data_IF_157646673559
#
_entry.id   IF_157646673559
#
_cell.length_a   1.000
_cell.length_b   1.000
_cell.length_c   1.000
_cell.angle_alpha   90.00
_cell.angle_beta   90.00
_cell.angle_gamma   90.00
#
_symmetry.space_group_name_H-M   'P 1'
#
loop_
_entity.id
_entity.type
_entity.pdbx_description
1 polymer ?
#
# COMPACT_ATOMS: atom_id res chain seq x y z
N UNK A 1 10.96 16.57 -33.94
CA UNK A 1 10.50 16.83 -32.92
C UNK A 1 8.96 16.71 -32.92
N UNK A 2 8.18 16.65 -33.80
CA UNK A 2 6.62 15.94 -33.95
C UNK A 2 6.88 14.11 -33.49
N UNK A 3 7.95 13.80 -34.03
CA UNK A 3 7.34 12.58 -33.39
C UNK A 3 7.94 11.90 -32.23
N UNK A 4 8.14 13.04 -31.28
CA UNK A 4 8.53 12.67 -29.78
C UNK A 4 7.21 12.91 -29.23
N UNK A 5 6.30 14.13 -29.63
CA UNK A 5 4.72 14.27 -29.16
C UNK A 5 4.45 13.80 -29.51
N UNK A 6 4.04 13.23 -30.94
CA UNK A 6 3.39 11.81 -31.07
C UNK A 6 3.42 10.18 -30.13
N UNK A 7 4.72 10.29 -29.80
CA UNK A 7 4.48 8.92 -29.51
C UNK A 7 4.87 9.36 -27.39
N UNK A 8 4.94 10.64 -27.43
CA UNK A 8 4.34 10.83 -25.61
C UNK A 8 2.58 10.92 -25.95
N UNK A 9 2.54 11.62 -26.78
CA UNK A 9 1.04 11.60 -26.85
C UNK A 9 0.26 10.28 -26.65
N UNK A 10 0.88 9.35 -27.89
CA UNK A 10 0.01 7.79 -27.51
C UNK A 10 0.56 7.28 -26.18
N UNK A 11 1.75 7.19 -25.63
CA UNK A 11 2.30 6.87 -24.39
C UNK A 11 0.76 7.47 -23.45
N UNK A 12 0.55 8.40 -23.12
CA UNK A 12 -0.20 9.21 -22.38
C UNK A 12 -1.87 8.42 -22.53
N UNK A 13 -2.22 8.55 -23.73
CA UNK A 13 -3.62 7.64 -24.05
C UNK A 13 -3.40 6.10 -23.85
N UNK A 14 -2.36 5.68 -23.87
CA UNK A 14 -2.73 4.12 -23.54
C UNK A 14 -2.63 3.93 -21.65
N UNK A 15 -1.82 4.51 -21.30
CA UNK A 15 -1.86 5.00 -19.71
C UNK A 15 -3.30 5.42 -19.44
N UNK A 16 -3.88 6.26 -20.02
CA UNK A 16 -5.39 6.67 -19.66
C UNK A 16 -6.27 5.64 -19.96
N UNK A 17 -6.41 5.12 -20.89
CA UNK A 17 -7.43 3.91 -21.36
C UNK A 17 -7.80 3.05 -20.50
N UNK A 18 -6.08 2.30 -20.75
CA UNK A 18 -5.79 0.73 -20.33
C UNK A 18 -6.00 0.80 -19.01
N UNK A 19 -4.62 1.71 -18.64
CA UNK A 19 -4.42 1.53 -16.61
C UNK A 19 -6.03 2.40 -16.22
N UNK A 20 -6.19 3.24 -16.75
CA UNK A 20 -8.33 3.18 -16.22
C UNK A 20 -9.25 1.75 -15.96
N UNK A 21 -9.01 1.49 -16.79
CA UNK A 21 -9.84 0.06 -16.93
C UNK A 21 -9.30 -0.78 -16.53
N UNK A 22 -7.88 -1.26 -16.29
CA UNK A 22 -7.46 -2.20 -15.77
C UNK A 22 -7.28 -2.33 -13.82
N UNK A 23 -7.35 -0.85 -13.66
CA UNK A 23 -6.92 -0.27 -12.43
C UNK A 23 -8.59 -0.64 -11.28
N UNK A 24 -9.71 -0.86 -12.73
CA UNK A 24 -10.93 -0.54 -11.68
C UNK A 24 -12.05 -1.46 -10.77
N UNK A 25 -11.08 -2.74 -10.74
CA UNK A 25 -11.00 -3.42 -9.84
C UNK A 25 -10.89 -3.21 -8.26
N UNK A 26 -9.72 -2.41 -8.36
CA UNK A 26 -8.94 -2.49 -6.94
C UNK A 26 -9.62 -0.72 -7.27
N UNK A 27 -9.79 0.17 -7.57
CA UNK A 27 -10.65 1.83 -7.43
C UNK A 27 -11.88 1.54 -6.82
N UNK A 28 -12.71 0.81 -7.51
CA UNK A 28 -14.61 0.86 -7.31
C UNK A 28 -14.81 -0.86 -7.14
N UNK A 29 -14.34 -1.82 -7.54
CA UNK A 29 -14.90 -3.41 -7.04
C UNK A 29 -14.64 -3.77 -5.49
N UNK A 30 -13.13 -3.37 -5.32
CA UNK A 30 -12.77 -3.90 -4.24
C UNK A 30 -13.52 -3.31 -2.59
N UNK A 31 -14.36 -2.57 -3.03
CA UNK A 31 -14.83 -1.84 -1.61
C UNK A 31 -15.97 -1.24 -2.23
N UNK A 32 -17.14 -1.22 -2.36
CA UNK A 32 -18.31 -0.65 -2.70
C UNK A 32 -18.89 1.13 -1.94
N UNK A 33 -17.68 1.42 -1.89
CA UNK A 33 -17.40 3.21 -1.13
C UNK A 33 -16.64 3.52 -2.06
N UNK A 34 -16.73 5.36 -2.03
CA UNK A 34 -15.79 5.96 -2.77
C UNK A 34 -14.88 6.27 -1.64
N UNK A 35 -13.59 5.66 -1.66
CA UNK A 35 -12.33 6.01 -0.67
C UNK A 35 -11.37 6.77 -1.52
N UNK A 36 -11.16 6.19 -3.48
CA UNK A 36 -10.38 7.07 -3.83
C UNK A 36 -11.19 8.59 -3.93
N UNK A 37 -9.28 9.46 -4.32
CA UNK A 37 -9.37 10.75 -3.71
C UNK A 37 -10.41 11.19 -2.81
N UNK A 38 -10.58 10.74 -1.20
CA UNK A 38 -11.72 11.20 -0.23
C UNK A 38 -10.59 10.95 1.07
N UNK A 39 -11.48 12.37 1.58
CA UNK A 39 -10.54 12.30 3.03
C UNK A 39 -11.63 12.38 4.00
N UNK A 40 -11.88 11.25 4.95
CA UNK A 40 -13.07 11.38 6.13
C UNK A 40 -12.73 11.42 7.28
N UNK A 41 -13.29 11.12 8.31
CA UNK A 41 -12.78 11.43 9.55
C UNK A 41 -11.60 11.48 10.27
N UNK A 42 -11.34 12.57 10.78
CA UNK A 42 -9.79 12.91 11.37
C UNK A 42 -9.16 11.84 11.88
N UNK A 43 -7.81 11.35 11.02
CA UNK A 43 -7.24 9.79 11.63
C UNK A 43 -6.38 10.49 12.68
N UNK A 44 -6.63 9.45 14.21
CA UNK A 44 -5.60 9.74 15.18
C UNK A 44 -3.90 9.48 14.79
N UNK A 45 -3.04 10.04 15.68
CA UNK A 45 -2.03 10.15 15.13
C UNK A 45 -1.08 9.06 14.83
N UNK A 46 -1.48 7.79 15.33
CA UNK A 46 -0.69 6.55 14.72
C UNK A 46 -0.93 6.20 13.69
N UNK A 47 -2.25 6.89 13.44
CA UNK A 47 -2.83 6.27 11.52
C UNK A 47 -1.93 7.26 11.25
N UNK A 48 -2.14 8.62 11.30
CA UNK A 48 -0.99 9.47 10.46
C UNK A 48 0.71 8.80 10.35
N UNK A 49 1.08 8.99 11.46
CA UNK A 49 2.55 8.61 11.72
C UNK A 49 2.51 7.08 10.87
N UNK A 50 1.74 6.04 10.66
CA UNK A 50 1.86 5.00 10.06
C UNK A 50 1.80 4.78 8.31
N UNK A 51 0.65 5.89 8.25
CA UNK A 51 0.60 6.16 6.67
C UNK A 51 2.10 7.05 5.84
N UNK A 52 2.43 7.46 6.99
CA UNK A 52 4.07 8.69 6.38
C UNK A 52 5.07 7.28 6.34
N UNK A 53 5.31 6.63 6.66
CA UNK A 53 6.03 5.26 6.88
C UNK A 53 5.67 4.31 5.60
N UNK A 54 4.88 4.79 4.85
CA UNK A 54 4.24 3.99 4.14
C UNK A 54 5.34 4.73 2.54
N UNK A 55 5.32 5.79 2.93
CA UNK A 55 5.75 6.75 1.67
C UNK A 55 7.44 6.11 1.05
N UNK A 56 7.44 6.32 0.12
CA UNK A 56 9.20 6.59 0.18
C UNK A 56 10.35 7.18 0.22
N UNK A 57 11.23 6.96 0.97
CA UNK A 57 12.56 7.83 1.70
C UNK A 57 11.74 8.28 3.02
N UNK A 58 10.57 7.93 3.57
CA UNK A 58 10.74 8.30 4.80
C UNK A 58 11.75 7.53 6.00
N UNK A 59 12.44 6.57 5.73
CA UNK A 59 13.34 6.12 6.39
C UNK A 59 14.58 6.77 6.89
N UNK A 60 14.65 8.14 5.72
CA UNK A 60 15.88 9.20 6.11
C UNK A 60 14.88 10.91 6.79
N UNK A 61 13.83 10.31 7.38
CA UNK A 61 13.39 11.48 8.20
C UNK A 61 13.94 10.88 9.36
N UNK A 62 14.35 12.08 10.27
CA UNK A 62 14.73 11.63 11.83
C UNK A 62 14.07 11.64 12.40
N UNK A 63 12.94 12.66 12.10
CA UNK A 63 12.13 12.81 12.98
C UNK A 63 10.94 11.74 13.45
N UNK A 64 10.67 11.25 12.05
CA UNK A 64 9.66 10.25 12.43
C UNK A 64 10.31 8.79 12.47
N UNK A 65 11.81 8.59 11.88
CA UNK A 65 12.31 7.43 12.49
C UNK A 65 12.78 8.11 13.68
N UNK A 66 12.61 8.72 14.83
CA UNK A 66 12.85 9.04 16.46
C UNK A 66 11.60 8.66 16.54
N UNK A 67 11.17 9.58 16.31
CA UNK A 67 9.45 8.87 17.06
C UNK A 67 9.04 7.29 17.13
N UNK A 68 9.02 6.86 15.65
CA UNK A 68 8.98 5.28 15.81
C UNK A 68 9.98 4.74 17.13
N UNK A 69 11.17 5.22 16.91
CA UNK A 69 11.89 4.46 17.96
C UNK A 69 11.54 4.41 19.59
N UNK A 70 10.80 5.70 19.76
CA UNK A 70 10.57 6.12 21.29
C UNK A 70 9.35 5.35 21.49
N UNK A 71 8.34 5.32 20.65
CA UNK A 71 7.04 4.95 21.07
C UNK A 71 6.70 3.29 20.69
N UNK A 72 7.90 3.04 20.89
CA UNK A 72 7.38 1.33 21.00
C UNK A 72 6.72 1.12 22.17
N UNK A 73 6.21 0.12 22.45
CA UNK A 73 4.42 -0.56 23.17
C UNK A 73 5.12 -2.23 22.54
N UNK A 74 3.80 -2.50 24.19
CA UNK A 74 3.74 -3.94 24.25
C UNK A 74 2.47 -4.38 24.36
N UNK A 75 1.62 -3.53 24.38
CA UNK A 75 -0.18 -4.06 24.87
C UNK A 75 -0.61 -4.33 23.72
N UNK A 76 -1.66 -4.68 23.79
CA UNK A 76 -2.62 -5.41 22.62
C UNK A 76 -3.72 -3.90 22.02
N UNK A 77 -3.29 -3.29 21.99
CA UNK A 77 -4.10 -1.96 21.57
C UNK A 77 -4.13 -2.07 20.20
N UNK A 78 -4.69 -1.58 19.21
CA UNK A 78 -4.74 -0.76 17.99
C UNK A 78 -3.89 -0.10 17.75
N UNK A 79 -3.18 0.94 18.59
CA UNK A 79 -2.55 1.91 18.56
C UNK A 79 -0.91 1.57 18.49
N UNK A 80 -1.04 0.61 19.28
CA UNK A 80 0.13 -0.36 19.39
C UNK A 80 0.82 -1.11 18.47
N UNK A 81 -0.23 -1.78 18.20
CA UNK A 81 -0.09 -2.37 16.48
C UNK A 81 0.05 -1.36 15.23
N UNK A 82 -0.46 -0.25 15.56
CA UNK A 82 0.26 0.42 14.30
C UNK A 82 1.80 1.27 14.61
N UNK A 83 1.62 1.27 15.36
CA UNK A 83 3.57 2.03 15.75
C UNK A 83 4.28 0.71 15.53
N UNK A 84 4.47 -0.40 16.02
CA UNK A 84 4.96 -1.75 15.49
C UNK A 84 4.96 -1.72 14.10
N UNK A 85 3.75 -1.24 13.56
CA UNK A 85 4.03 -1.70 11.74
C UNK A 85 4.89 -0.93 11.15
N UNK A 86 4.63 0.50 11.88
CA UNK A 86 5.03 1.77 11.67
C UNK A 86 7.23 1.44 11.73
N UNK A 87 7.08 1.05 12.81
CA UNK A 87 8.62 0.35 13.08
C UNK A 87 8.98 -0.62 12.12
N UNK A 88 8.30 -1.64 11.58
CA UNK A 88 8.62 -2.42 10.05
C UNK A 88 8.96 -2.07 9.50
N UNK A 89 7.96 -0.44 8.72
CA UNK A 89 8.01 0.11 7.54
C UNK A 89 9.26 0.88 7.41
N UNK A 90 9.80 1.39 8.27
CA UNK A 90 11.24 2.23 8.75
C UNK A 90 12.43 0.94 8.29
N UNK A 91 12.31 -0.25 9.27
CA UNK A 91 13.17 -1.26 8.95
C UNK A 91 13.13 -1.75 7.67
N UNK A 92 12.21 -1.72 7.02
CA UNK A 92 12.58 -2.12 5.18
C UNK A 92 13.13 -0.82 4.05
N UNK A 93 13.01 0.38 4.77
CA UNK A 93 13.33 1.38 4.05
C UNK A 93 15.17 1.37 4.25
N UNK A 94 15.85 0.77 5.76
CA UNK A 94 17.11 0.51 5.53
C UNK A 94 17.83 -0.56 5.33
N UNK A 95 17.07 -1.58 5.29
CA UNK A 95 16.95 -2.82 4.50
C UNK A 95 17.28 -3.96 5.80
N UNK A 96 16.41 -3.30 6.65
CA UNK A 96 16.71 -4.43 8.03
C UNK A 96 15.12 -5.74 7.52
N UNK A 97 15.04 -6.15 6.69
CA UNK A 97 13.85 -6.56 6.01
C UNK A 97 13.47 -7.97 7.52
N UNK A 98 14.70 -9.02 7.32
CA UNK A 98 14.06 -10.05 8.80
C UNK A 98 13.39 -8.82 9.93
N UNK A 99 14.11 -8.13 10.46
CA UNK A 99 14.00 -7.46 11.66
C UNK A 99 12.27 -6.75 11.17
N UNK A 100 12.02 -6.81 10.34
CA UNK A 100 10.74 -5.40 10.28
C UNK A 100 9.81 -6.34 9.88
N UNK A 101 9.75 -7.77 9.37
CA UNK A 101 9.16 -8.92 8.97
C UNK A 101 8.56 -9.49 10.24
N UNK A 102 9.50 -9.63 11.48
CA UNK A 102 9.44 -9.72 12.74
C UNK A 102 8.36 -9.43 13.65
N UNK A 103 8.50 -7.82 13.62
CA UNK A 103 7.46 -7.00 14.03
C UNK A 103 6.06 -7.04 12.90
N UNK A 104 6.03 -7.32 11.61
CA UNK A 104 4.45 -7.62 11.14
C UNK A 104 4.08 -9.01 11.66
N UNK A 105 5.02 -9.84 12.04
CA UNK A 105 4.05 -11.52 12.37
C UNK A 105 3.69 -10.64 14.01
N UNK A 106 4.05 -10.18 14.75
CA UNK A 106 4.10 -9.99 15.78
C UNK A 106 2.69 -8.70 16.17
N UNK A 107 2.55 -7.63 15.33
CA UNK A 107 1.62 -6.77 14.67
C UNK A 107 0.02 -7.87 14.27
N UNK A 108 0.61 -9.18 13.43
CA UNK A 108 -0.34 -9.87 13.32
C UNK A 108 -0.83 -10.46 14.18
N UNK A 109 -0.24 -10.87 15.24
CA UNK A 109 -1.37 -11.89 16.18
C UNK A 109 -2.17 -11.07 17.00
N UNK A 110 -2.45 -9.72 16.88
CA UNK A 110 -3.42 -8.84 17.82
C UNK A 110 -4.39 -8.67 16.79
N UNK A 111 -4.40 -8.94 15.63
CA UNK A 111 -5.52 -9.02 14.45
C UNK A 111 -7.02 -9.79 15.30
N UNK A 112 -8.07 -9.97 15.73
CA UNK A 112 -9.40 -10.54 15.39
C UNK A 112 -9.82 -10.94 14.06
N UNK A 113 -9.44 -11.66 13.24
CA UNK A 113 -10.03 -12.08 11.97
C UNK A 113 -11.73 -11.81 12.26
N UNK A 114 -11.87 -10.99 11.33
CA UNK A 114 -13.54 -10.70 10.58
C UNK A 114 -14.12 -9.35 11.61
N UNK A 115 -13.34 -9.73 12.40
CA UNK A 115 -13.65 -8.37 12.84
C UNK A 115 -12.61 -6.77 12.97
N UNK A 116 -11.96 -7.02 13.06
CA UNK A 116 -10.95 -5.90 12.76
C UNK A 116 -10.93 -5.86 10.75
N UNK A 117 -10.50 -4.76 10.27
CA UNK A 117 -10.07 -4.50 8.98
C UNK A 117 -8.34 -4.57 8.74
N UNK A 118 -8.18 -5.73 8.32
CA UNK A 118 -6.19 -5.50 8.21
C UNK A 118 -5.53 -5.62 7.46
N UNK A 119 -6.27 -3.61 6.85
CA UNK A 119 -5.73 -3.02 5.99
C UNK A 119 -4.14 -2.28 6.25
N UNK A 120 -3.90 -1.94 7.44
CA UNK A 120 -2.61 -1.48 7.76
C UNK A 120 -1.44 -2.56 7.72
N UNK A 121 -1.69 -3.76 7.46
CA UNK A 121 -0.93 -5.13 8.19
C UNK A 121 -0.53 -5.03 6.53
N UNK A 122 -1.49 -5.70 6.06
CA UNK A 122 -1.82 -5.63 4.33
C UNK A 122 -0.85 -4.50 3.75
N UNK A 123 -0.70 -3.35 3.78
CA UNK A 123 -0.34 -2.32 3.23
C UNK A 123 1.25 -2.65 4.24
N UNK A 124 1.78 -2.76 4.90
CA UNK A 124 2.92 -3.36 5.44
C UNK A 124 3.86 -4.78 4.78
N UNK A 125 2.97 -5.16 4.64
CA UNK A 125 3.78 -6.36 3.57
C UNK A 125 3.33 -6.26 2.63
N UNK A 126 2.96 -5.43 1.75
CA UNK A 126 3.38 -5.33 0.57
C UNK A 126 4.56 -3.89 0.33
N UNK A 127 4.90 -3.34 1.50
CA UNK A 127 5.51 -2.33 1.33
C UNK A 127 7.15 -3.49 1.55
N UNK A 128 7.02 -4.73 2.51
CA UNK A 128 7.79 -5.56 2.45
C UNK A 128 8.40 -6.08 0.81
N UNK A 129 7.30 -6.32 0.34
CA UNK A 129 7.31 -7.26 -0.65
C UNK A 129 7.89 -6.17 -1.73
N UNK A 130 7.76 -4.68 -2.11
CA UNK A 130 8.36 -3.66 -3.28
C UNK A 130 9.96 -3.60 -2.82
N UNK A 131 10.15 -3.42 -1.08
CA UNK A 131 11.58 -4.54 -0.82
C UNK A 131 12.35 -4.87 -1.28
N UNK A 132 11.70 -6.18 -1.21
CA UNK A 132 12.50 -7.21 -1.47
C UNK A 132 12.42 -7.47 -3.38
N UNK A 133 11.05 -6.79 -3.99
CA UNK A 133 11.55 -6.18 -5.73
C UNK A 133 12.33 -4.97 -5.81
N UNK A 134 13.26 -4.35 -5.16
CA UNK A 134 13.70 -3.81 -5.20
C UNK A 134 15.02 -3.98 -5.48
N UNK A 135 15.05 -5.13 -4.60
CA UNK A 135 16.88 -5.61 -4.39
C UNK A 135 17.29 -6.97 -5.59
N UNK A 136 15.69 -7.52 -6.02
CA UNK A 136 15.80 -9.01 -6.35
C UNK A 136 16.29 -8.74 -8.30
N UNK A 137 16.66 -9.56 -8.63
CA UNK A 137 16.99 -9.96 -9.53
C UNK A 137 15.49 -10.35 -11.25
N UNK A 138 15.44 -9.27 -12.07
CA UNK A 138 14.48 -8.87 -13.11
C UNK A 138 13.82 -10.67 -13.36
N UNK A 139 14.49 -11.29 -14.04
CA UNK A 139 13.74 -12.79 -13.90
C UNK A 139 12.57 -13.22 -13.09
N UNK A 140 13.39 -12.89 -11.65
CA UNK A 140 12.43 -13.41 -10.37
C UNK A 140 11.62 -12.56 -9.89
N UNK A 141 11.50 -11.39 -9.90
CA UNK A 141 10.66 -9.81 -9.55
C UNK A 141 9.26 -10.15 -10.37
N UNK A 142 9.58 -9.86 -11.53
CA UNK A 142 8.39 -9.60 -12.55
C UNK A 142 7.15 -11.00 -12.22
N UNK A 143 7.77 -12.12 -12.07
CA UNK A 143 6.80 -12.91 -12.36
C UNK A 143 6.06 -12.87 -10.46
N UNK A 144 7.21 -12.86 -9.37
CA UNK A 144 6.48 -12.76 -7.82
C UNK A 144 5.40 -11.68 -7.86
N UNK A 145 5.92 -10.46 -8.78
CA UNK A 145 5.29 -9.52 -8.76
C UNK A 145 3.47 -9.18 -9.50
N UNK A 146 3.54 -9.93 -10.19
CA UNK A 146 2.40 -10.62 -11.08
C UNK A 146 1.24 -11.48 -10.05
N UNK A 147 2.10 -12.54 -9.56
CA UNK A 147 1.59 -13.28 -9.25
C UNK A 147 0.63 -12.49 -7.54
N UNK A 148 1.47 -11.38 -6.92
CA UNK A 148 1.22 -10.65 -6.06
C UNK A 148 -0.14 -10.16 -6.21
N UNK A 149 0.15 -9.04 -7.30
CA UNK A 149 -0.94 -8.55 -8.57
C UNK A 149 -2.56 -9.25 -8.20
N UNK A 150 -2.13 -10.38 -8.75
CA UNK A 150 -3.13 -11.49 -9.18
C UNK A 150 -3.98 -11.83 -7.87
N UNK A 151 -2.88 -12.36 -7.01
CA UNK A 151 -3.40 -12.87 -5.79
C UNK A 151 -4.47 -11.29 -5.03
N UNK A 152 -4.05 -10.42 -4.86
CA UNK A 152 -4.65 -9.48 -4.74
C UNK A 152 -5.90 -9.09 -5.30
N UNK A 153 -6.01 -9.60 -6.81
CA UNK A 153 -7.57 -9.31 -7.12
C UNK A 153 -7.84 -10.27 -7.10
N UNK A 154 -7.73 -11.48 -7.08
CA UNK A 154 -8.85 -12.49 -6.80
C UNK A 154 -9.08 -13.19 -5.15
N UNK A 155 -8.01 -12.63 -4.46
CA UNK A 155 -8.21 -12.81 -2.57
C UNK A 155 -8.56 -11.58 -1.75
N UNK A 156 -8.52 -10.30 -2.64
CA UNK A 156 -8.97 -9.91 -1.91
C UNK A 156 -7.65 -8.89 -1.13
N UNK A 157 -6.43 -9.71 -1.24
CA UNK A 157 -5.28 -9.42 -0.40
C UNK A 157 -4.08 -10.11 -0.25
N UNK A 158 -3.09 -9.95 0.37
CA UNK A 158 -1.86 -11.17 0.14
C UNK A 158 -2.07 -11.80 1.32
N UNK A 159 -2.19 -11.58 2.19
CA UNK A 159 -2.70 -12.08 3.92
C UNK A 159 -3.77 -12.76 4.30
N UNK A 160 -5.09 -11.40 4.06
CA UNK A 160 -6.02 -11.23 4.22
C UNK A 160 -7.09 -10.96 3.26
N UNK A 161 -8.55 -11.80 3.00
CA UNK A 161 -9.56 -11.10 2.37
C UNK A 161 -10.13 -9.49 2.85
N UNK A 162 -9.41 -8.60 1.80
CA UNK A 162 -10.18 -7.04 2.63
C UNK A 162 -11.49 -6.65 2.44
N UNK A 163 -12.17 -7.60 1.35
CA UNK A 163 -13.28 -7.75 0.67
C UNK A 163 -14.91 -7.79 1.86
N UNK A 164 -14.20 -7.47 3.23
CA UNK A 164 -15.11 -7.82 4.35
C UNK A 164 -15.89 -6.25 4.91
N UNK A 165 -16.75 -6.99 5.66
CA UNK A 165 -18.23 -5.78 6.21
C UNK A 165 -17.31 -4.68 6.97
N UNK A 166 -16.31 -5.26 7.77
CA UNK A 166 -15.05 -4.79 8.25
C UNK A 166 -14.76 -3.64 7.61
N UNK A 167 -13.64 -4.17 6.85
CA UNK A 167 -13.06 -3.23 5.90
C UNK A 167 -13.91 -2.09 5.45
N UNK A 168 -15.31 -2.94 4.57
CA UNK A 168 -16.41 -1.47 3.96
C UNK A 168 -16.36 -0.46 4.34
N UNK A 169 -16.91 -0.63 6.16
CA UNK A 169 -17.14 0.25 6.78
C UNK A 169 -16.25 1.55 7.39
N UNK A 170 -14.92 0.52 7.37
CA UNK A 170 -13.46 1.10 7.57
C UNK A 170 -13.68 2.36 6.74
N UNK A 171 -13.54 1.77 5.31
CA UNK A 171 -12.86 2.49 4.35
C UNK A 171 -14.10 3.64 3.82
N UNK A 172 -15.33 3.49 4.69
CA UNK A 172 -16.07 5.00 4.49
C UNK A 172 -16.00 5.86 5.97
N UNK A 173 -15.38 5.53 6.85
CA UNK A 173 -14.74 6.25 8.33
C UNK A 173 -13.69 6.69 8.12
N UNK A 174 -12.28 6.32 7.32
CA UNK A 174 -10.85 6.53 7.45
C UNK A 174 -11.21 6.38 6.04
N UNK A 175 -10.93 6.77 4.82
CA UNK A 175 -10.72 6.18 3.33
C UNK A 175 -8.87 6.39 2.98
N UNK A 176 -8.63 7.52 3.90
CA UNK A 176 -7.45 7.36 3.82
C UNK A 176 -6.05 6.59 3.99
N UNK A 177 -6.79 5.47 4.61
CA UNK A 177 -6.16 4.24 5.07
C UNK A 177 -5.92 3.46 3.48
N UNK A 178 -7.52 3.67 3.19
CA UNK A 178 -7.44 2.11 1.49
C UNK A 178 -7.00 3.17 0.50
N UNK A 179 -7.16 4.47 0.54
CA UNK A 179 -5.95 5.14 -0.66
C UNK A 179 -4.95 4.93 -0.91
N UNK A 180 -4.00 4.90 0.49
CA UNK A 180 -3.02 4.78 1.03
C UNK A 180 -2.54 3.04 0.27
N UNK A 181 -3.56 1.87 0.39
CA UNK A 181 -2.74 0.74 0.22
C UNK A 181 -3.20 0.62 -1.40
N UNK A 182 -4.22 1.39 -1.95
CA UNK A 182 -3.96 1.56 -3.44
C UNK A 182 -2.66 2.02 -4.20
N UNK A 183 -1.95 3.10 -3.61
CA UNK A 183 -0.85 3.47 -3.95
C UNK A 183 0.33 2.89 -3.79
N UNK A 184 -0.15 2.20 -2.18
CA UNK A 184 1.17 0.72 -2.13
C UNK A 184 0.82 -0.46 -3.21
N UNK A 185 -0.32 -0.96 -3.91
CA UNK A 185 -0.73 -1.62 -4.64
C UNK A 185 -0.08 -1.02 -6.20
N UNK A 186 0.01 0.13 -6.30
CA UNK A 186 0.11 0.76 -7.38
C UNK A 186 1.94 0.68 -8.00
N UNK A 187 2.50 0.56 -6.60
CA UNK A 187 4.39 0.24 -7.03
C UNK A 187 4.48 -1.25 -6.96
N UNK A 188 3.73 -2.08 -6.39
CA UNK A 188 3.80 -3.22 -6.87
C UNK A 188 3.49 -3.75 -8.10
N UNK A 189 2.45 -2.99 -8.57
CA UNK A 189 2.24 -2.88 -10.22
C UNK A 189 3.23 -2.83 -11.61
N UNK A 190 3.70 -1.52 -10.69
CA UNK A 190 5.05 -1.18 -11.66
C UNK A 190 6.02 -1.70 -12.02
N UNK A 191 6.33 -3.39 -10.67
CA UNK A 191 7.34 -3.81 -10.90
C UNK A 191 6.68 -5.40 -11.41
N UNK A 192 5.50 -5.58 -11.71
CA UNK A 192 4.59 -6.51 -12.63
C UNK A 192 4.86 -6.71 -14.23
N UNK A 193 5.09 -5.15 -14.28
CA UNK A 193 5.23 -4.72 -16.16
C UNK A 193 3.75 -4.52 -16.43
N UNK A 194 4.14 -4.27 -18.08
CA UNK A 194 2.95 -4.59 -19.01
C UNK A 194 1.37 -3.94 -18.73
N UNK A 195 0.52 -4.27 -18.66
CA UNK A 195 -0.95 -3.54 -18.58
C UNK A 195 -0.94 -3.17 -17.30
N UNK A 196 -0.40 -4.06 -16.29
CA UNK A 196 0.12 -3.85 -14.33
C UNK A 196 0.94 -1.97 -14.34
N UNK A 197 1.65 -2.57 -15.01
CA UNK A 197 2.34 -0.81 -15.06
C UNK A 197 1.28 0.06 -15.53
N UNK A 198 0.94 0.37 -16.57
CA UNK A 198 -0.06 1.02 -17.18
C UNK A 198 -1.02 1.57 -15.82
N UNK A 199 -1.75 0.42 -15.63
CA UNK A 199 -3.05 0.34 -14.58
C UNK A 199 -2.45 1.00 -13.17
N UNK A 200 -0.76 0.88 -12.62
CA UNK A 200 -0.33 1.33 -11.76
C UNK A 200 -0.13 3.31 -12.03
N UNK A 201 0.46 3.21 -12.65
CA UNK A 201 0.90 4.96 -13.23
C UNK A 201 -0.73 5.50 -13.40
N UNK A 202 -1.73 5.08 -13.60
CA UNK A 202 -2.84 5.80 -13.78
C UNK A 202 -3.76 5.92 -11.85
N UNK A 203 -3.46 4.71 -11.24
CA UNK A 203 -3.44 5.12 -10.09
C UNK A 203 -2.29 6.17 -9.84
N UNK A 204 -1.33 6.32 -9.49
CA UNK A 204 -0.38 7.18 -8.64
C UNK A 204 -0.53 8.48 -9.28
N UNK A 205 -1.22 9.00 -10.90
CA UNK A 205 -1.47 9.99 -11.32
C UNK A 205 -2.95 10.86 -10.93
N UNK A 206 -3.97 9.79 -10.66
CA UNK A 206 -4.90 10.21 -10.17
C UNK A 206 -5.23 10.23 -9.04
N UNK A 207 -4.53 9.51 -8.01
CA UNK A 207 -4.58 9.34 -6.71
C UNK A 207 -4.19 10.43 -5.89
N UNK A 208 -4.45 11.45 -5.65
CA UNK A 208 -3.46 12.46 -4.44
C UNK A 208 -4.48 13.04 -3.59
N UNK A 209 -4.04 12.56 -2.39
CA UNK A 209 -4.42 13.08 -0.92
C UNK A 209 -3.06 14.30 -0.79
N UNK A 210 -3.97 15.70 -0.53
CA UNK A 210 -3.37 16.12 -0.29
C UNK A 210 -2.97 16.55 1.28
N UNK A 211 -2.25 16.00 2.06
CA UNK A 211 -1.50 15.99 3.42
C UNK A 211 -1.72 17.43 3.95
#
# INVERSE_FOLDING_TARGET
MFFVFFVFFVFALCVSFFGKKDSLWLVRDMWPVHYFNTVGGGLVHEEIVNLMTLQPGVSDDSAVAGYVSGSRCEDATYACMLNTLSAANILFGVGELESGLKLIETARKKIVKGADCPISIESSVLLYKIKMFSVGAFFDVVPEAVATVNKIRTDGGVLYDLRTQSCAKLAKERPELFHEYVVVVSRVMAYAVGEYSSAGAYIQERNKLSY
#
